data_IF_817929934754
#
_entry.id   IF_817929934754
#
_cell.length_a   1.000
_cell.length_b   1.000
_cell.length_c   1.000
_cell.angle_alpha   90.00
_cell.angle_beta   90.00
_cell.angle_gamma   90.00
#
_symmetry.space_group_name_H-M   'P 1'
#
loop_
_entity.id
_entity.type
_entity.pdbx_description
1 polymer ?
#
# COMPACT_ATOMS: atom_id res chain seq x y z
N UNK A 1 -17.39 7.23 -9.48
CA UNK A 1 -17.34 7.50 -8.99
C UNK A 1 -18.20 7.35 -7.30
N UNK A 2 -18.20 6.49 -6.78
CA UNK A 2 -18.45 6.87 -5.55
C UNK A 2 -17.48 6.04 -4.93
N UNK A 3 -16.58 6.58 -4.69
CA UNK A 3 -15.45 6.64 -3.61
C UNK A 3 -15.62 6.54 -2.02
N UNK A 4 -16.88 6.77 -1.80
CA UNK A 4 -17.08 7.12 -0.24
C UNK A 4 -17.13 5.35 0.16
N UNK A 5 -17.75 4.99 -0.86
CA UNK A 5 -18.11 3.32 -0.46
C UNK A 5 -16.49 2.64 -0.42
N UNK A 6 -15.45 2.88 -1.14
CA UNK A 6 -14.16 2.15 -0.58
C UNK A 6 -13.72 2.75 0.78
N UNK A 7 -14.11 3.60 0.99
CA UNK A 7 -13.58 3.66 3.05
C UNK A 7 -14.70 3.45 3.43
N UNK A 8 -15.83 3.09 3.05
CA UNK A 8 -16.91 1.79 4.31
C UNK A 8 -16.34 0.81 4.02
N UNK A 9 -16.08 0.04 2.58
CA UNK A 9 -15.55 -1.09 2.80
C UNK A 9 -14.17 -1.42 3.66
N UNK A 10 -13.09 -0.82 3.40
CA UNK A 10 -11.87 -0.01 4.13
C UNK A 10 -12.32 -0.78 5.56
N UNK A 11 -13.38 0.15 6.21
CA UNK A 11 -13.40 -0.20 7.80
C UNK A 11 -14.47 -1.05 8.13
N UNK A 12 -14.82 -2.14 6.76
CA UNK A 12 -15.96 -2.94 7.65
C UNK A 12 -14.98 -4.27 8.31
N UNK A 13 -15.56 -5.01 9.01
CA UNK A 13 -14.85 -6.05 10.11
C UNK A 13 -15.07 -7.09 9.17
N UNK A 14 -15.66 -6.93 7.79
CA UNK A 14 -15.65 -8.59 6.76
C UNK A 14 -14.04 -7.97 6.50
N UNK A 15 -13.07 -8.96 6.40
CA UNK A 15 -11.98 -9.34 5.95
C UNK A 15 -12.02 -9.51 4.25
N UNK A 16 -12.90 -9.69 3.90
CA UNK A 16 -13.16 -9.93 2.36
C UNK A 16 -13.78 -8.64 1.71
N UNK A 17 -14.40 -7.70 2.68
CA UNK A 17 -14.32 -6.20 2.22
C UNK A 17 -13.23 -5.22 2.23
N UNK A 18 -12.90 -5.56 2.90
CA UNK A 18 -11.45 -4.49 3.17
C UNK A 18 -10.11 -4.94 2.32
N UNK A 19 -10.50 -6.01 1.76
CA UNK A 19 -9.62 -6.38 0.55
C UNK A 19 -10.26 -5.78 -0.82
N UNK A 20 -11.09 -6.08 -1.14
CA UNK A 20 -12.02 -5.66 -1.78
C UNK A 20 -12.02 -3.84 -2.02
N UNK A 21 -11.88 -3.27 -0.77
CA UNK A 21 -11.40 -1.77 -1.04
C UNK A 21 -10.55 -1.08 -1.65
N UNK A 22 -9.27 -2.27 -1.17
CA UNK A 22 -7.98 -1.78 -1.89
C UNK A 22 -7.59 -1.98 -3.46
N UNK A 23 -7.95 -3.31 -2.91
CA UNK A 23 -8.11 -4.07 -4.94
C UNK A 23 -8.64 -3.23 -5.91
N UNK A 24 -9.95 -2.82 -5.36
CA UNK A 24 -10.57 -1.68 -6.49
C UNK A 24 -9.58 -0.61 -6.71
N UNK A 25 -8.98 -0.45 -5.90
CA UNK A 25 -8.09 1.55 -6.82
C UNK A 25 -6.95 0.94 -7.68
N UNK A 26 -7.05 -0.47 -8.61
CA UNK A 26 -5.67 -0.54 -9.00
C UNK A 26 -6.41 -0.08 -10.16
N UNK A 27 -8.18 0.20 -10.31
CA UNK A 27 -8.03 1.19 -11.90
C UNK A 27 -7.78 2.10 -11.90
N UNK A 28 -7.78 2.80 -10.69
CA UNK A 28 -7.27 3.98 -10.47
C UNK A 28 -5.57 4.60 -10.58
N UNK A 29 -5.15 3.33 -10.30
CA UNK A 29 -3.36 3.54 -10.25
C UNK A 29 -3.37 3.35 -11.58
N UNK A 30 -3.92 2.49 -12.70
CA UNK A 30 -3.93 2.20 -13.81
C UNK A 30 -3.91 3.66 -15.10
N UNK A 31 -4.42 4.34 -14.14
CA UNK A 31 -5.17 5.52 -14.49
C UNK A 31 -4.56 6.76 -14.24
N UNK A 32 -3.04 6.86 -13.62
CA UNK A 32 -2.70 7.48 -12.78
C UNK A 32 -2.81 8.42 -12.00
N UNK A 33 -3.95 7.87 -10.72
CA UNK A 33 -4.42 8.14 -9.87
C UNK A 33 -4.34 7.55 -8.59
N UNK A 34 -3.59 8.25 -7.65
CA UNK A 34 -2.50 7.31 -6.80
C UNK A 34 -3.44 7.67 -5.19
N UNK A 35 -4.48 8.38 -5.16
CA UNK A 35 -4.62 9.23 -3.70
C UNK A 35 -5.06 8.20 -3.43
N UNK A 36 -6.13 7.69 -3.64
CA UNK A 36 -7.24 6.45 -3.38
C UNK A 36 -6.35 5.31 -2.44
N UNK A 37 -5.59 5.15 -3.67
CA UNK A 37 -4.73 3.82 -2.55
C UNK A 37 -3.77 4.63 -1.73
N UNK A 38 -3.08 5.25 -1.99
CA UNK A 38 -2.59 5.78 -0.59
C UNK A 38 -3.03 6.36 0.82
N UNK A 39 -4.08 6.50 0.59
CA UNK A 39 -5.38 6.85 1.61
C UNK A 39 -5.67 5.90 2.35
N UNK A 40 -6.35 5.05 1.47
CA UNK A 40 -6.50 3.31 2.01
C UNK A 40 -5.44 2.43 2.64
N UNK A 41 -4.41 2.48 1.60
CA UNK A 41 -3.21 1.90 2.68
C UNK A 41 -2.98 2.41 3.93
N UNK A 42 -3.03 3.63 3.88
CA UNK A 42 -2.82 4.08 5.59
C UNK A 42 -3.83 3.70 6.44
N UNK A 43 -5.35 4.02 5.74
CA UNK A 43 -6.31 3.11 6.50
C UNK A 43 -6.40 1.70 7.06
N UNK A 44 -5.15 0.95 6.49
CA UNK A 44 -5.32 -0.49 6.61
C UNK A 44 -3.59 -0.97 7.02
N UNK A 45 -3.40 0.40 7.44
CA UNK A 45 -1.68 0.13 7.89
C UNK A 45 -1.47 -0.87 8.71
N UNK A 46 -2.57 -0.22 9.81
CA UNK A 46 -2.50 -1.88 11.56
C UNK A 46 -3.37 -2.84 11.38
N UNK A 47 -3.65 -2.90 10.24
CA UNK A 47 -5.03 -4.44 9.71
C UNK A 47 -3.87 -5.36 10.49
N UNK A 48 -4.66 -6.37 11.15
CA UNK A 48 -3.88 -7.54 11.95
C UNK A 48 -4.10 -8.58 10.93
N UNK A 49 -4.79 -8.26 9.45
CA UNK A 49 -4.69 -9.68 8.91
C UNK A 49 -4.11 -9.82 7.73
N UNK A 50 -2.94 -10.79 7.67
CA UNK A 50 -1.98 -10.91 6.92
C UNK A 50 -2.39 -11.05 5.33
N UNK A 51 -3.96 -11.40 4.62
CA UNK A 51 -4.52 -11.35 3.51
C UNK A 51 -4.59 -9.56 3.23
N UNK A 52 -4.84 -8.73 4.07
CA UNK A 52 -5.27 -7.22 4.02
C UNK A 52 -3.07 -6.97 3.94
N UNK A 53 -2.36 -7.18 4.51
CA UNK A 53 -1.36 -7.00 4.19
C UNK A 53 -0.28 -7.20 2.96
N UNK A 54 -0.84 -8.45 2.31
CA UNK A 54 -0.54 -8.60 1.05
C UNK A 54 -0.82 -7.58 -0.01
N UNK A 55 -2.33 -7.22 -0.04
CA UNK A 55 -3.11 -6.72 -0.77
C UNK A 55 -2.59 -5.41 -1.21
N UNK A 56 -2.54 -4.76 0.28
CA UNK A 56 -1.88 -3.12 0.67
C UNK A 56 -0.63 -3.08 0.07
N UNK A 57 0.45 -4.01 -0.10
CA UNK A 57 1.60 -4.27 -0.52
C UNK A 57 1.43 -4.33 -2.00
N UNK A 58 1.05 -5.48 -2.44
CA UNK A 58 0.84 -5.20 -3.79
C UNK A 58 0.40 -3.86 -4.06
N UNK A 59 -0.35 -3.52 -3.75
CA UNK A 59 -1.11 -2.32 -4.91
C UNK A 59 -0.12 -0.98 -4.87
N UNK A 60 0.66 -1.35 -3.35
CA UNK A 60 2.12 0.36 -2.98
C UNK A 60 2.73 0.17 -4.25
N UNK A 61 3.24 -1.34 -4.59
CA UNK A 61 4.46 -1.78 -5.51
C UNK A 61 3.61 -1.26 -7.05
N UNK A 62 2.55 -1.52 -6.87
CA UNK A 62 1.62 -1.18 -8.22
C UNK A 62 2.12 0.73 -8.80
N UNK A 63 1.68 0.93 -7.25
CA UNK A 63 1.51 2.59 -7.67
C UNK A 63 3.57 3.03 -8.00
N UNK A 64 4.17 2.23 -7.62
CA UNK A 64 5.48 2.68 -8.03
C UNK A 64 6.03 1.97 -9.37
N UNK A 65 5.65 0.99 -9.91
CA UNK A 65 5.94 0.87 -11.37
C UNK A 65 5.23 2.21 -12.12
N UNK A 66 4.35 2.78 -11.56
CA UNK A 66 4.12 3.92 -12.55
C UNK A 66 3.99 5.29 -11.71
N UNK A 67 4.92 5.61 -10.51
CA UNK A 67 5.28 6.61 -9.96
C UNK A 67 6.02 6.28 -8.97
N UNK A 68 7.60 5.75 -8.81
CA UNK A 68 8.22 5.54 -8.43
C UNK A 68 8.28 6.47 -7.38
N UNK A 69 8.39 7.74 -7.05
CA UNK A 69 8.46 8.78 -5.99
C UNK A 69 6.86 8.37 -5.35
N UNK A 70 5.99 8.78 -5.71
CA UNK A 70 4.79 8.27 -4.97
C UNK A 70 4.92 7.11 -3.79
N UNK A 71 5.74 5.99 -4.02
CA UNK A 71 5.72 5.05 -3.20
C UNK A 71 6.98 5.22 -2.00
N UNK A 72 7.95 5.71 -3.05
CA UNK A 72 9.01 6.07 -1.79
C UNK A 72 8.41 7.11 -0.61
N UNK A 73 7.51 8.22 -1.11
CA UNK A 73 6.91 9.17 -0.25
C UNK A 73 6.10 8.38 0.78
N UNK A 74 5.42 7.27 -0.05
CA UNK A 74 4.71 6.89 1.10
C UNK A 74 5.78 5.28 2.29
N UNK A 75 6.88 4.98 1.76
CA UNK A 75 7.73 4.48 2.55
C UNK A 75 8.52 5.05 3.54
N UNK A 76 8.77 6.47 3.24
CA UNK A 76 9.65 7.25 3.79
C UNK A 76 8.84 7.40 5.74
N UNK A 77 7.54 8.44 5.20
CA UNK A 77 6.26 8.01 6.26
C UNK A 77 6.22 6.74 6.71
N UNK A 78 5.97 5.72 6.54
CA UNK A 78 5.27 4.64 6.72
C UNK A 78 6.01 3.30 7.18
N UNK A 79 7.89 2.85 6.29
CA UNK A 79 7.66 1.79 6.31
C UNK A 79 8.24 1.26 7.60
N UNK A 80 8.80 1.86 8.73
CA UNK A 80 8.50 1.56 10.18
C UNK A 80 7.26 0.72 10.81
N UNK A 81 6.37 1.49 10.82
CA UNK A 81 5.32 1.03 11.32
C UNK A 81 4.48 -0.05 10.21
N UNK A 82 4.70 -0.26 9.01
CA UNK A 82 4.38 -1.44 8.51
C UNK A 82 4.95 -2.86 9.24
N UNK A 83 3.51 -3.53 8.51
CA UNK A 83 3.64 -4.93 9.07
C UNK A 83 4.96 -6.03 8.11
N UNK A 84 5.45 -6.65 8.28
CA UNK A 84 6.60 -6.82 7.34
C UNK A 84 6.23 -7.44 6.50
N UNK A 85 4.97 -8.24 5.72
CA UNK A 85 4.62 -9.04 5.12
C UNK A 85 4.42 -7.88 3.93
N UNK A 86 3.53 -6.73 4.56
CA UNK A 86 3.16 -5.60 3.59
C UNK A 86 4.50 -4.86 2.72
N UNK A 87 5.45 -4.68 4.16
CA UNK A 87 6.58 -4.23 3.57
C UNK A 87 7.78 -4.39 2.22
N UNK A 88 7.44 -6.23 2.68
CA UNK A 88 8.27 -7.03 1.62
C UNK A 88 7.65 -7.17 0.34
N UNK A 89 5.93 -7.09 0.70
CA UNK A 89 5.64 -7.23 -0.89
C UNK A 89 5.44 -5.79 -1.45
N UNK A 90 5.70 -4.48 -0.87
CA UNK A 90 5.52 -3.44 -1.45
C UNK A 90 7.13 -2.84 -1.92
N UNK A 91 7.65 -3.29 -1.63
CA UNK A 91 9.58 -2.98 -2.18
C UNK A 91 9.65 -3.73 -2.85
N UNK A 92 9.00 -5.65 -3.43
CA UNK A 92 9.88 -5.89 -3.93
C UNK A 92 10.73 -5.81 -5.22
N UNK A 93 10.24 -5.37 -6.12
CA UNK A 93 10.41 -4.22 -7.35
C UNK A 93 11.35 -3.37 -7.16
N UNK A 94 11.92 -2.87 -6.23
CA UNK A 94 12.71 -1.46 -5.65
C UNK A 94 14.45 -2.02 -5.77
N UNK A 95 15.05 -1.37 -5.99
CA UNK A 95 16.55 -1.60 -5.86
C UNK A 95 16.79 -2.56 -4.81
N UNK A 96 18.08 -2.99 -5.25
CA UNK A 96 18.12 -4.08 -3.70
C UNK A 96 19.21 -2.86 -2.54
N UNK A 97 20.15 -2.09 -3.21
CA UNK A 97 20.24 -0.95 -1.94
C UNK A 97 18.69 -0.12 -1.12
N UNK A 98 17.85 0.29 -2.06
CA UNK A 98 16.34 0.58 -1.27
C UNK A 98 15.64 -0.81 -0.42
N UNK A 99 15.85 -1.81 -1.08
CA UNK A 99 14.98 -2.55 -0.39
C UNK A 99 15.70 -3.01 1.22
N UNK A 100 16.91 -2.96 0.98
CA UNK A 100 17.69 -3.62 2.48
C UNK A 100 17.46 -2.11 3.61
N UNK A 101 17.48 -0.80 2.88
CA UNK A 101 17.45 0.37 3.93
C UNK A 101 16.02 0.45 4.19
N UNK A 102 14.70 -0.09 3.47
CA UNK A 102 13.45 0.03 4.17
C UNK A 102 13.40 -1.04 5.27
N UNK A 103 14.02 -2.50 4.67
CA UNK A 103 14.04 -3.44 5.81
C UNK A 103 14.74 -3.09 7.22
N UNK A 104 15.50 -2.43 6.70
CA UNK A 104 16.44 -2.04 8.10
C UNK A 104 15.93 -1.41 9.24
N UNK A 105 14.85 -0.24 8.51
CA UNK A 105 14.09 1.25 9.23
C UNK A 105 15.07 2.12 8.92
N UNK A 106 15.78 2.43 7.69
CA UNK A 106 16.05 3.07 6.83
C UNK A 106 15.49 3.72 5.77
N UNK A 107 15.21 5.44 5.88
CA UNK A 107 14.20 5.67 4.78
C UNK A 107 15.28 5.53 3.56
N UNK A 108 14.74 6.36 1.96
CA UNK A 108 15.28 6.19 0.87
C UNK A 108 15.89 7.84 0.93
N UNK A 109 15.74 8.64 1.73
CA UNK A 109 16.64 9.66 2.02
C UNK A 109 18.12 9.71 3.03
#
# INVERSE_FOLDING_TARGET
KDKLLLYRLASSTDIWERRIAIIATAKFVSMGFFDDTIRLSECLLNDKEDLIHKAVGWMLREVGKRDLETELVFLDSHAREMPRTMLRYAIEKLPKSLKQGYMAGISSK
#
